data_IF_246869432311
#
_entry.id   IF_246869432311
#
_cell.length_a   1.000
_cell.length_b   1.000
_cell.length_c   1.000
_cell.angle_alpha   90.00
_cell.angle_beta   90.00
_cell.angle_gamma   90.00
#
_symmetry.space_group_name_H-M   'P 1'
#
loop_
_entity.id
_entity.type
_entity.pdbx_description
1 polymer ?
#
# COMPACT_ATOMS: atom_id res chain seq x y z
N UNK A 1 -14.77 5.29 16.90
CA UNK A 1 -15.23 5.89 16.32
C UNK A 1 -15.55 4.95 15.45
N UNK A 2 -16.78 4.04 15.26
CA UNK A 2 -17.58 3.08 14.22
C UNK A 2 -18.28 4.22 13.48
N UNK A 3 -18.56 3.25 11.84
CA UNK A 3 -19.16 3.64 10.90
C UNK A 3 -20.43 3.16 10.59
N UNK A 4 -21.34 3.36 10.81
CA UNK A 4 -23.03 3.07 9.82
C UNK A 4 -22.97 3.72 8.83
N UNK A 5 -22.60 2.42 7.64
CA UNK A 5 -23.07 2.99 6.31
C UNK A 5 -24.02 2.45 5.92
N UNK A 6 -24.96 3.21 5.25
CA UNK A 6 -26.32 2.76 3.93
C UNK A 6 -26.14 3.50 2.78
N UNK A 7 -26.45 3.23 2.09
CA UNK A 7 -27.26 3.62 0.28
C UNK A 7 -28.06 4.69 0.29
N UNK A 8 -28.41 5.74 0.48
CA UNK A 8 -29.68 6.62 0.22
C UNK A 8 -29.70 6.92 -1.05
N UNK A 9 -29.19 7.16 -2.19
CA UNK A 9 -29.30 7.28 -3.55
C UNK A 9 -28.20 7.74 -3.60
N UNK A 10 -27.96 6.84 -5.35
CA UNK A 10 -26.52 6.94 -6.22
C UNK A 10 -26.82 8.12 -6.60
N UNK A 11 -25.64 9.26 -7.19
CA UNK A 11 -25.62 9.98 -7.99
C UNK A 11 -26.28 9.98 -9.30
N UNK A 12 -27.33 10.67 -9.91
CA UNK A 12 -27.53 10.40 -11.11
C UNK A 12 -26.10 10.50 -12.04
N UNK A 13 -25.91 11.81 -11.76
CA UNK A 13 -24.53 12.26 -12.66
C UNK A 13 -22.72 12.16 -12.37
N UNK A 14 -22.02 11.93 -13.53
CA UNK A 14 -21.03 11.52 -13.07
C UNK A 14 -20.05 12.64 -11.62
N UNK A 15 -19.67 11.61 -10.46
CA UNK A 15 -18.79 12.41 -9.70
C UNK A 15 -17.49 12.36 -10.24
N UNK A 16 -16.67 13.49 -9.06
CA UNK A 16 -15.39 13.55 -9.53
C UNK A 16 -14.59 13.37 -8.11
N UNK A 17 -13.84 12.45 -7.99
CA UNK A 17 -12.92 12.41 -6.66
C UNK A 17 -11.66 12.85 -6.99
N UNK A 18 -10.71 13.75 -6.08
CA UNK A 18 -9.71 13.77 -5.89
C UNK A 18 -8.56 13.18 -4.98
N UNK A 19 -8.15 11.68 -5.41
CA UNK A 19 -7.68 10.51 -4.38
C UNK A 19 -6.42 11.52 -4.24
N UNK A 20 -6.03 11.35 -3.34
CA UNK A 20 -4.26 12.01 -3.02
C UNK A 20 -3.30 11.26 -3.41
N UNK A 21 -2.13 11.80 -3.82
CA UNK A 21 -0.83 10.77 -3.88
C UNK A 21 -0.46 9.30 -3.74
N UNK A 22 -0.11 8.54 -4.26
CA UNK A 22 0.36 7.41 -3.84
C UNK A 22 1.19 7.25 -2.37
N UNK A 23 1.15 6.75 -1.68
CA UNK A 23 1.83 6.22 -0.41
C UNK A 23 3.38 6.01 -0.87
N UNK A 24 2.86 4.95 -1.43
CA UNK A 24 4.19 4.40 -2.23
C UNK A 24 5.41 5.13 -2.65
N UNK A 25 4.51 5.79 -3.30
CA UNK A 25 5.28 7.12 -4.44
C UNK A 25 6.03 8.40 -3.29
N UNK A 26 5.23 8.45 -2.64
CA UNK A 26 5.75 10.35 -1.86
C UNK A 26 6.29 9.11 -0.38
N UNK A 27 6.46 8.21 0.22
CA UNK A 27 7.36 7.49 0.86
C UNK A 27 8.60 7.42 0.18
N UNK A 28 9.15 6.70 -1.36
CA UNK A 28 10.36 6.94 -1.29
C UNK A 28 10.99 8.41 -1.84
N UNK A 29 9.86 8.93 -2.57
CA UNK A 29 10.55 10.28 -2.88
C UNK A 29 11.12 10.94 -1.94
N UNK A 30 10.64 11.20 -0.70
CA UNK A 30 10.81 11.56 0.61
C UNK A 30 12.02 11.12 1.27
N UNK A 31 12.54 10.22 1.40
CA UNK A 31 13.66 9.60 0.94
C UNK A 31 14.62 10.17 0.53
N UNK A 32 14.45 10.25 -1.04
CA UNK A 32 15.34 10.75 -2.82
C UNK A 32 15.47 12.37 -1.63
N UNK A 33 14.12 13.04 -1.57
CA UNK A 33 14.37 14.03 -1.25
C UNK A 33 15.39 14.61 0.33
N UNK A 34 15.32 14.04 1.12
CA UNK A 34 16.03 13.88 2.16
C UNK A 34 17.73 14.24 1.74
N UNK A 35 17.80 13.40 0.86
CA UNK A 35 19.23 13.90 0.68
C UNK A 35 19.32 14.43 -0.83
N UNK A 36 18.39 14.58 -1.67
CA UNK A 36 18.91 15.25 -2.78
C UNK A 36 17.75 16.59 -2.53
N UNK A 37 18.27 17.50 -1.68
CA UNK A 37 16.94 18.77 -1.53
C UNK A 37 16.35 19.49 -3.03
N UNK A 38 17.24 19.15 -3.96
CA UNK A 38 16.65 20.17 -4.88
C UNK A 38 15.55 18.85 -6.06
N UNK A 39 14.80 18.33 -5.25
CA UNK A 39 13.35 17.40 -5.54
C UNK A 39 12.15 18.13 -5.23
N UNK A 40 11.58 19.27 -6.24
CA UNK A 40 10.58 19.51 -5.59
C UNK A 40 9.13 18.46 -5.58
N UNK A 41 8.53 18.10 -4.92
CA UNK A 41 7.62 16.76 -5.08
C UNK A 41 6.10 17.36 -4.54
N UNK A 42 5.45 17.17 -5.54
CA UNK A 42 3.92 17.44 -5.69
C UNK A 42 2.85 16.70 -5.61
N UNK A 43 1.64 17.14 -4.87
CA UNK A 43 0.63 15.70 -4.87
C UNK A 43 0.71 14.77 -4.31
N UNK A 44 2.06 15.21 -2.62
CA UNK A 44 2.38 14.26 -1.98
C UNK A 44 0.94 13.63 -0.95
N UNK A 45 1.15 12.17 -0.68
CA UNK A 45 0.18 11.60 0.24
C UNK A 45 -0.18 11.92 1.33
N UNK A 46 -1.28 12.53 2.06
CA UNK A 46 -1.81 12.90 3.29
C UNK A 46 -1.81 11.91 4.01
N UNK A 47 -1.48 10.71 3.81
CA UNK A 47 -1.81 9.20 4.86
C UNK A 47 -0.79 9.94 5.89
N UNK A 48 -1.07 9.19 7.45
CA UNK A 48 -0.63 9.00 8.52
C UNK A 48 0.63 8.33 8.05
N UNK A 49 1.07 7.36 7.25
CA UNK A 49 2.58 6.38 7.03
C UNK A 49 3.27 7.77 6.23
N UNK A 50 2.66 8.49 5.51
CA UNK A 50 3.70 9.16 4.55
C UNK A 50 3.96 10.77 5.60
N UNK A 51 3.08 10.90 6.79
CA UNK A 51 3.28 12.31 7.47
C UNK A 51 4.13 12.24 8.36
N UNK A 52 4.07 10.48 9.20
CA UNK A 52 5.10 10.10 9.76
C UNK A 52 6.36 9.86 9.83
N UNK A 53 6.57 9.61 8.13
CA UNK A 53 7.56 9.18 7.82
C UNK A 53 8.20 10.74 7.45
N UNK A 54 7.50 11.76 6.53
CA UNK A 54 7.91 13.33 6.57
C UNK A 54 8.62 13.98 7.80
N UNK A 55 7.82 13.54 9.16
CA UNK A 55 8.68 14.56 10.41
C UNK A 55 9.84 13.54 10.85
N UNK A 56 9.72 12.20 10.93
CA UNK A 56 10.78 11.55 11.72
C UNK A 56 12.29 11.65 10.69
N UNK A 57 12.54 11.75 9.47
CA UNK A 57 13.52 11.33 8.63
C UNK A 57 14.22 13.14 8.46
N UNK A 58 13.53 14.01 9.32
CA UNK A 58 14.25 15.43 9.97
C UNK A 58 14.93 15.09 11.16
N UNK A 59 14.60 14.27 12.10
CA UNK A 59 14.90 13.69 13.69
C UNK A 59 16.75 13.36 13.09
N UNK A 60 17.70 13.77 13.83
CA UNK A 60 18.91 13.07 13.44
C UNK A 60 19.52 12.45 15.07
N UNK A 61 18.69 12.99 15.72
CA UNK A 61 19.11 12.36 17.29
C UNK A 61 17.57 12.55 18.28
N UNK A 62 17.49 11.44 19.15
CA UNK A 62 16.97 11.00 19.72
C UNK A 62 15.71 9.83 19.22
N UNK A 63 14.20 9.97 19.87
CA UNK A 63 13.31 8.84 19.70
C UNK A 63 12.68 9.59 18.27
N UNK A 64 12.37 8.05 17.27
CA UNK A 64 11.45 8.54 16.37
C UNK A 64 10.60 7.14 16.24
N UNK A 65 9.57 7.74 16.58
CA UNK A 65 8.33 6.55 16.75
C UNK A 65 7.22 6.86 15.49
N UNK A 66 7.46 5.36 14.65
CA UNK A 66 7.07 5.56 13.74
C UNK A 66 4.91 4.52 13.77
N UNK A 67 4.86 4.87 14.94
CA UNK A 67 3.54 4.26 15.00
C UNK A 67 2.92 2.67 14.38
N UNK A 68 2.47 2.98 13.63
CA UNK A 68 1.98 1.76 12.65
C UNK A 68 2.31 1.59 11.45
N UNK A 69 3.34 3.01 11.11
CA UNK A 69 4.02 2.86 9.64
C UNK A 69 5.24 2.24 9.35
N UNK A 70 4.18 1.26 8.60
CA UNK A 70 5.17 -0.01 7.93
C UNK A 70 6.34 0.18 7.85
N UNK A 71 6.15 1.20 6.21
CA UNK A 71 7.05 1.47 5.35
C UNK A 71 7.99 2.84 5.69
N UNK A 72 7.56 3.54 6.62
CA UNK A 72 8.50 4.63 7.40
C UNK A 72 9.70 3.40 8.37
N UNK A 73 9.37 2.54 9.33
CA UNK A 73 10.11 1.99 9.76
C UNK A 73 11.26 1.24 8.66
N UNK A 74 10.93 0.64 7.51
CA UNK A 74 12.31 0.14 6.66
C UNK A 74 13.20 1.19 6.13
N UNK A 75 12.45 2.07 5.63
CA UNK A 75 13.22 3.21 5.12
C UNK A 75 13.90 3.90 5.90
N UNK A 76 13.02 4.54 6.97
CA UNK A 76 14.26 5.20 7.97
C UNK A 76 15.16 4.62 8.60
N UNK A 77 15.20 2.90 9.29
CA UNK A 77 16.22 2.60 9.49
C UNK A 77 17.12 1.96 8.28
N UNK A 78 17.15 2.04 7.34
CA UNK A 78 18.14 2.06 6.32
C UNK A 78 18.52 3.73 6.07
N UNK A 79 17.87 4.76 5.75
CA UNK A 79 18.11 5.37 5.91
C UNK A 79 18.97 6.75 6.88
N UNK A 80 18.98 5.92 8.20
CA UNK A 80 19.41 6.64 9.85
C UNK A 80 21.01 5.73 9.72
N UNK A 81 20.67 4.74 9.01
CA UNK A 81 22.49 3.49 9.07
C UNK A 81 23.39 4.43 8.12
N UNK A 82 22.67 4.88 7.15
CA UNK A 82 23.35 5.61 6.05
C UNK A 82 23.94 7.01 6.78
N UNK A 83 22.87 7.55 7.39
CA UNK A 83 23.33 8.83 7.65
C UNK A 83 24.08 9.75 8.18
N UNK A 84 25.54 9.87 8.45
CA UNK A 84 26.55 9.94 9.22
C UNK A 84 26.23 11.23 10.39
N UNK A 85 26.13 11.02 11.14
CA UNK A 85 25.70 12.00 12.77
C UNK A 85 24.36 11.50 12.95
N UNK A 86 23.71 10.34 12.08
CA UNK A 86 22.50 10.15 12.98
C UNK A 86 22.54 9.21 14.21
N UNK A 87 21.78 9.48 15.66
CA UNK A 87 21.99 8.67 16.69
C UNK A 87 20.08 8.63 17.08
N UNK A 88 19.83 7.80 16.77
CA UNK A 88 18.25 7.92 17.00
C UNK A 88 17.83 6.09 17.50
N UNK A 89 16.74 6.58 18.20
CA UNK A 89 15.87 5.29 18.85
C UNK A 89 14.97 5.41 17.69
N UNK A 90 14.55 4.17 16.98
CA UNK A 90 13.44 3.84 16.32
C UNK A 90 12.71 3.42 16.40
N UNK A 91 11.33 3.18 16.87
CA UNK A 91 10.23 2.39 17.59
C UNK A 91 8.70 2.74 16.93
N UNK A 92 8.03 1.39 16.89
CA UNK A 92 6.65 2.14 16.97
C UNK A 92 5.52 1.30 17.67
N UNK A 93 4.41 1.38 17.49
CA UNK A 93 3.38 0.44 18.37
C UNK A 93 3.65 -0.95 18.74
N UNK A 94 2.98 -1.72 19.50
CA UNK A 94 3.13 -2.70 20.20
C UNK A 94 3.54 -3.78 18.82
N UNK A 95 2.14 -3.58 17.97
CA UNK A 95 2.21 -4.51 16.56
C UNK A 95 3.16 -4.12 15.70
N UNK A 96 4.03 -2.98 15.42
CA UNK A 96 4.78 -2.80 14.78
C UNK A 96 6.31 -3.35 15.35
N UNK A 97 6.28 -3.45 16.73
CA UNK A 97 7.66 -4.05 17.32
C UNK A 97 7.32 -5.49 17.16
N UNK A 98 6.44 -5.65 16.93
CA UNK A 98 6.32 -7.53 16.48
C UNK A 98 6.38 -8.06 14.65
N UNK A 99 7.00 -6.78 14.38
CA UNK A 99 6.88 -7.08 12.74
C UNK A 99 8.76 -7.36 12.63
N UNK A 100 9.00 -8.63 12.18
CA UNK A 100 10.53 -8.47 11.46
C UNK A 100 11.30 -7.39 10.35
N UNK A 101 12.01 -7.16 11.39
CA UNK A 101 12.96 -6.52 10.57
C UNK A 101 14.64 -7.10 9.82
N UNK A 102 14.70 -8.35 10.90
CA UNK A 102 15.90 -8.64 10.89
C UNK A 102 16.52 -9.50 9.61
N UNK A 103 16.07 -9.12 8.25
CA UNK A 103 16.51 -9.48 6.98
C UNK A 103 17.36 -7.75 6.38
N UNK A 104 16.15 -7.06 6.92
CA UNK A 104 17.21 -5.26 6.26
C UNK A 104 18.17 -5.26 7.18
N UNK A 105 18.11 -5.15 8.63
CA UNK A 105 19.01 -4.95 9.52
C UNK A 105 20.62 -6.04 9.58
N UNK A 106 20.10 -7.34 9.23
CA UNK A 106 21.34 -7.94 8.87
C UNK A 106 22.41 -7.40 7.62
N UNK A 107 21.30 -7.20 6.73
CA UNK A 107 21.82 -6.40 4.74
C UNK A 107 22.13 -4.86 5.16
N UNK A 108 21.61 -3.94 6.16
CA UNK A 108 22.41 -2.52 6.44
C UNK A 108 24.16 -3.53 7.73
N UNK A 109 23.75 -4.63 8.38
CA UNK A 109 25.33 -4.31 9.15
C UNK A 109 26.01 -5.03 8.29
N UNK A 110 25.90 -6.10 7.33
CA UNK A 110 27.28 -6.34 5.93
C UNK A 110 27.33 -5.47 5.42
N UNK A 111 26.63 -4.26 5.21
CA UNK A 111 27.17 -2.54 4.71
C UNK A 111 27.80 -1.89 5.67
N UNK A 112 28.22 -2.42 6.70
CA UNK A 112 28.99 -1.23 7.70
C UNK A 112 27.99 -0.80 9.04
N UNK A 113 26.74 -0.93 8.94
CA UNK A 113 26.03 -0.04 9.15
C UNK A 113 25.66 -0.60 11.13
N UNK A 114 25.95 0.31 12.38
CA UNK A 114 25.73 0.51 13.84
C UNK A 114 24.16 -0.15 13.87
N UNK A 115 23.40 -1.00 13.54
CA UNK A 115 22.07 -0.80 14.44
C UNK A 115 22.06 -2.05 15.46
N UNK A 116 21.46 -2.17 16.40
CA UNK A 116 21.41 -2.46 17.81
C UNK A 116 19.71 -3.02 18.21
N UNK A 117 19.82 -4.19 18.31
CA UNK A 117 18.48 -4.23 18.63
C UNK A 117 18.01 -3.95 20.37
N UNK A 118 16.61 -3.20 20.65
CA UNK A 118 16.60 -3.03 22.20
C UNK A 118 16.19 -3.96 23.39
N UNK A 119 14.88 -4.56 22.42
CA UNK A 119 14.30 -5.46 23.37
C UNK A 119 15.09 -6.99 22.62
N UNK A 120 13.96 -7.37 21.49
CA UNK A 120 13.70 -8.98 21.02
C UNK A 120 14.91 -8.46 19.48
N UNK A 121 16.05 -9.64 19.49
CA UNK A 121 16.42 -9.71 17.84
C UNK A 121 15.40 -10.32 17.25
N UNK A 122 15.98 -9.29 15.92
CA UNK A 122 14.97 -9.24 14.77
C UNK A 122 13.91 -8.61 14.87
N UNK A 123 13.30 -7.63 15.55
CA UNK A 123 12.38 -7.16 16.04
C UNK A 123 12.89 -5.39 16.52
N UNK A 124 12.02 -4.39 15.59
CA UNK A 124 12.18 -3.18 16.98
C UNK A 124 11.54 -2.96 18.00
N UNK A 125 11.90 -2.15 19.37
CA UNK A 125 12.74 -0.84 18.58
C UNK A 125 14.40 -0.89 18.07
N UNK A 126 14.45 -0.17 17.49
CA UNK A 126 16.21 -0.22 16.98
C UNK A 126 16.95 0.92 17.37
N UNK A 127 18.07 0.72 18.09
CA UNK A 127 19.44 1.95 18.49
C UNK A 127 20.17 1.76 17.17
N UNK A 128 19.54 3.15 16.57
CA UNK A 128 21.12 3.23 15.20
C UNK A 128 22.10 3.99 15.24
N UNK A 129 22.80 4.12 15.01
CA UNK A 129 24.05 5.15 14.89
C UNK A 129 24.73 5.02 12.99
N UNK A 130 24.32 6.28 12.40
CA UNK A 130 24.42 6.50 11.42
C UNK A 130 25.62 6.29 10.55
N UNK A 131 26.40 5.79 9.65
CA UNK A 131 27.90 5.81 9.17
C UNK A 131 27.67 6.21 7.50
N UNK A 132 28.95 6.56 7.61
CA UNK A 132 29.33 6.24 6.08
C UNK A 132 29.71 4.70 5.75
N UNK A 133 28.57 4.24 4.84
CA UNK A 133 29.08 3.06 4.76
C UNK A 133 29.96 2.69 3.53
N UNK A 134 30.79 2.04 3.80
CA UNK A 134 31.65 1.29 2.84
C UNK A 134 31.87 0.29 1.85
N UNK A 135 30.71 -0.77 2.43
CA UNK A 135 30.46 -1.68 1.97
C UNK A 135 29.75 -1.34 0.37
N UNK A 136 29.47 -1.86 -0.71
CA UNK A 136 28.74 -1.62 -1.69
C UNK A 136 28.27 -2.81 -2.94
N UNK A 137 27.98 -4.13 -1.86
CA UNK A 137 27.76 -5.48 -2.29
C UNK A 137 26.84 -6.10 -1.27
N UNK A 138 25.65 -6.72 -1.16
CA UNK A 138 25.00 -7.45 -0.73
C UNK A 138 23.80 -8.10 -0.68
N UNK A 139 23.67 -9.69 -0.53
CA UNK A 139 22.80 -10.62 -0.54
C UNK A 139 21.41 -10.47 0.21
N UNK A 140 20.34 -10.27 -0.13
CA UNK A 140 19.39 -10.50 0.49
C UNK A 140 18.22 -11.74 0.55
N UNK A 141 17.35 -11.86 0.80
CA UNK A 141 16.47 -12.76 0.93
C UNK A 141 15.28 -12.22 -0.01
N UNK A 142 14.45 -12.30 -1.11
CA UNK A 142 13.61 -11.64 -1.84
C UNK A 142 11.95 -12.15 -1.63
N UNK A 143 12.27 -13.22 -1.16
CA UNK A 143 10.30 -13.89 -0.96
C UNK A 143 9.96 -13.30 0.22
N UNK A 144 10.39 -12.22 1.30
CA UNK A 144 9.76 -11.50 2.38
C UNK A 144 8.86 -10.21 1.95
N UNK A 145 9.99 -9.58 2.02
CA UNK A 145 8.81 -7.88 1.83
C UNK A 145 10.11 -7.30 0.50
N UNK A 146 9.52 -6.46 -0.79
CA UNK A 146 10.11 -5.67 -1.40
C UNK A 146 10.51 -4.55 -0.55
N UNK A 147 9.59 -3.95 0.36
CA UNK A 147 10.03 -2.86 1.40
C UNK A 147 11.84 -2.72 1.48
N UNK A 148 12.43 -4.30 2.34
CA UNK A 148 13.61 -4.32 2.31
C UNK A 148 14.57 -3.90 1.15
N UNK A 149 14.16 -4.42 0.23
CA UNK A 149 14.85 -4.32 -0.92
C UNK A 149 15.16 -2.64 -1.71
N UNK A 150 13.62 -2.29 -1.50
CA UNK A 150 13.78 -0.90 -2.21
C UNK A 150 14.29 0.07 -0.78
N UNK A 151 14.23 -0.17 0.07
CA UNK A 151 14.83 0.18 1.53
C UNK A 151 16.54 0.87 1.56
N UNK A 152 17.25 -0.68 0.61
CA UNK A 152 18.38 -0.20 0.17
C UNK A 152 18.66 0.49 -0.96
N UNK A 153 17.77 0.26 -1.86
CA UNK A 153 17.87 0.92 -3.12
C UNK A 153 18.29 2.36 -3.06
N UNK A 154 17.09 2.74 -2.10
CA UNK A 154 16.74 4.25 -1.92
C UNK A 154 18.12 5.13 -1.22
N UNK A 155 18.73 4.47 -0.34
CA UNK A 155 19.86 5.12 0.20
C UNK A 155 21.52 4.39 -0.96
N UNK A 156 20.92 3.65 -1.82
CA UNK A 156 22.19 3.61 -2.94
C UNK A 156 23.00 4.99 -3.55
N UNK A 157 22.26 5.88 -3.50
CA UNK A 157 22.64 7.02 -4.19
C UNK A 157 24.14 8.06 -2.97
N UNK A 158 23.20 7.57 -2.18
CA UNK A 158 24.11 8.25 -0.83
C UNK A 158 25.52 7.53 -0.72
N UNK A 159 25.79 6.37 -0.74
CA UNK A 159 26.61 5.37 -0.76
C UNK A 159 28.37 5.56 -1.87
N UNK A 160 29.48 5.71 -1.51
CA UNK A 160 30.82 6.05 -2.06
C UNK A 160 30.38 5.02 -3.94
N UNK A 161 30.24 3.75 -3.44
CA UNK A 161 30.35 3.44 -4.87
C UNK A 161 29.15 3.09 -5.28
N UNK A 162 28.28 3.55 -4.69
CA UNK A 162 26.25 2.63 -5.17
C UNK A 162 26.29 1.76 -4.43
N UNK A 163 25.38 0.59 -4.77
CA UNK A 163 24.93 -0.54 -4.22
C UNK A 163 24.60 -1.64 -5.18
N UNK A 164 25.38 -3.11 -5.27
CA UNK A 164 25.05 -3.46 -5.93
C UNK A 164 24.02 -4.87 -5.08
N UNK A 165 22.66 -5.17 -5.32
CA UNK A 165 21.80 -5.75 -4.66
C UNK A 165 21.81 -7.19 -5.20
N UNK A 166 22.63 -8.19 -4.71
CA UNK A 166 21.63 -9.16 -5.45
C UNK A 166 20.83 -10.07 -4.53
N UNK A 167 19.37 -11.02 -5.27
CA UNK A 167 18.61 -11.42 -4.64
C UNK A 167 18.38 -12.88 -4.37
N UNK A 168 18.04 -13.60 -3.69
CA UNK A 168 18.10 -14.97 -3.37
C UNK A 168 16.61 -15.30 -3.71
N UNK A 169 15.86 -16.50 -4.34
CA UNK A 169 14.65 -17.10 -3.99
C UNK A 169 13.67 -16.31 -5.04
N UNK A 170 12.81 -16.45 -4.85
CA UNK A 170 11.43 -16.06 -5.95
C UNK A 170 11.33 -14.18 -5.20
N UNK A 171 11.54 -13.76 -6.50
CA UNK A 171 11.26 -12.44 -5.99
C UNK A 171 9.52 -12.03 -6.30
N UNK A 172 9.39 -10.94 -5.40
CA UNK A 172 7.49 -11.37 -5.25
C UNK A 172 7.45 -9.65 -4.93
N UNK A 173 6.31 -9.25 -5.49
CA UNK A 173 5.77 -7.75 -5.46
C UNK A 173 6.81 -6.98 -6.40
N UNK A 174 7.15 -7.29 -7.46
CA UNK A 174 8.54 -7.12 -8.34
C UNK A 174 7.76 -5.66 -8.86
N UNK A 175 6.53 -5.23 -9.02
CA UNK A 175 6.15 -3.86 -9.38
C UNK A 175 6.50 -2.41 -7.97
N UNK A 176 7.14 -2.90 -6.78
CA UNK A 176 7.72 -1.83 -5.97
C UNK A 176 9.17 -1.75 -6.07
N UNK A 177 9.92 -2.60 -6.63
CA UNK A 177 11.21 -2.38 -6.68
C UNK A 177 10.92 -1.84 -8.53
N UNK A 178 10.55 -2.10 -9.46
CA UNK A 178 11.02 -1.42 -10.49
C UNK A 178 9.95 0.12 -10.45
N UNK A 179 9.22 0.15 -9.50
CA UNK A 179 8.46 2.13 -8.97
C UNK A 179 10.01 2.08 -8.55
N UNK A 180 10.81 1.90 -7.51
CA UNK A 180 11.79 2.79 -6.93
C UNK A 180 13.21 2.83 -7.82
N UNK A 181 13.38 1.90 -9.08
CA UNK A 181 14.39 2.16 -9.83
C UNK A 181 13.80 3.08 -10.95
N UNK A 182 12.52 3.56 -11.26
CA UNK A 182 12.09 4.38 -12.26
C UNK A 182 12.33 5.81 -11.55
N UNK A 183 11.63 5.54 -10.47
CA UNK A 183 12.25 7.02 -9.67
C UNK A 183 13.35 7.38 -9.39
N UNK A 184 14.26 6.35 -9.38
CA UNK A 184 15.52 6.39 -9.26
C UNK A 184 15.89 7.33 -10.20
N UNK A 185 15.67 6.70 -11.51
CA UNK A 185 15.95 7.18 -13.13
C UNK A 185 15.48 8.59 -13.28
N UNK A 186 14.30 8.70 -12.62
CA UNK A 186 13.17 10.10 -13.10
C UNK A 186 14.68 11.20 -12.58
N UNK A 187 15.03 10.91 -11.34
CA UNK A 187 15.89 12.28 -10.44
C UNK A 187 17.12 12.41 -10.95
N UNK A 188 17.70 11.44 -12.00
CA UNK A 188 19.14 11.11 -12.72
C UNK A 188 19.94 9.90 -11.88
N UNK A 189 19.44 9.19 -11.29
CA UNK A 189 20.34 8.12 -10.85
C UNK A 189 20.19 7.01 -11.58
N UNK A 190 21.59 6.55 -11.90
CA UNK A 190 21.54 5.57 -13.25
C UNK A 190 20.93 4.21 -12.36
N UNK A 191 20.26 3.23 -12.82
CA UNK A 191 19.85 2.29 -11.92
C UNK A 191 19.99 1.16 -12.72
N UNK A 192 19.82 -0.45 -12.42
CA UNK A 192 19.61 -1.54 -13.84
C UNK A 192 19.12 -2.27 -12.82
N UNK A 193 18.23 -3.45 -12.90
CA UNK A 193 17.66 -4.87 -12.29
C UNK A 193 17.99 -6.10 -13.76
N UNK A 194 18.80 -6.75 -13.63
CA UNK A 194 18.99 -7.90 -14.72
C UNK A 194 19.12 -9.16 -13.66
N UNK A 195 18.50 -10.55 -14.11
CA UNK A 195 18.20 -11.28 -13.45
C UNK A 195 17.63 -11.24 -12.01
N UNK A 196 18.61 -11.56 -11.08
CA UNK A 196 18.94 -11.58 -9.61
C UNK A 196 19.75 -10.37 -9.23
N UNK A 197 19.95 -9.49 -10.13
CA UNK A 197 20.95 -8.27 -9.12
C UNK A 197 20.01 -7.00 -9.88
N UNK A 198 20.40 -5.93 -8.56
CA UNK A 198 19.83 -4.95 -9.23
C UNK A 198 21.54 -4.33 -8.63
N UNK A 199 21.55 -2.65 -9.61
CA UNK A 199 22.66 -1.84 -9.52
C UNK A 199 22.06 -0.58 -9.21
N UNK A 200 22.39 0.09 -8.15
CA UNK A 200 22.02 1.33 -8.41
C UNK A 200 23.51 2.39 -8.42
N UNK A 201 23.57 3.21 -9.07
CA UNK A 201 24.89 4.34 -8.76
C UNK A 201 24.91 5.02 -7.65
N UNK A 202 26.14 5.80 -7.15
CA UNK A 202 25.97 6.62 -6.76
C UNK A 202 25.71 7.66 -7.08
N UNK A 203 25.02 8.86 -6.49
CA UNK A 203 25.16 10.15 -6.74
C UNK A 203 25.26 11.25 -5.75
N UNK A 204 26.54 12.11 -6.23
CA UNK A 204 26.43 13.62 -5.26
C UNK A 204 26.22 14.64 -5.63
N UNK A 205 25.40 15.18 -6.69
CA UNK A 205 24.33 16.08 -6.61
C UNK A 205 23.65 15.67 -7.62
N UNK A 206 22.33 15.98 -7.93
CA UNK A 206 21.37 15.93 -8.88
C UNK A 206 20.87 17.03 -9.34
N UNK A 207 20.12 17.01 -10.42
CA UNK A 207 19.94 18.44 -11.52
C UNK A 207 18.62 18.66 -10.98
N UNK A 208 18.07 20.22 -10.68
CA UNK A 208 16.26 20.46 -10.24
C UNK A 208 15.62 19.73 -10.65
N UNK A 209 14.61 18.51 -10.38
CA UNK A 209 13.52 18.08 -10.34
C UNK A 209 12.43 18.05 -9.95
N UNK A 210 11.13 18.70 -10.74
CA UNK A 210 10.14 18.22 -10.16
C UNK A 210 9.11 17.09 -10.47
N UNK A 211 8.84 16.34 -9.43
CA UNK A 211 8.16 15.11 -9.10
C UNK A 211 7.15 15.19 -8.57
N UNK A 212 5.72 15.19 -9.96
CA UNK A 212 4.36 15.19 -9.93
C UNK A 212 3.98 13.51 -9.31
N UNK A 213 3.77 13.03 -7.75
CA UNK A 213 3.25 11.95 -7.49
C UNK A 213 1.74 11.28 -7.99
N UNK A 214 1.45 10.51 -8.81
CA UNK A 214 0.70 9.67 -9.18
C UNK A 214 -0.55 9.37 -7.49
N UNK A 215 -2.02 9.65 -8.29
CA UNK A 215 -2.88 9.32 -7.44
C UNK A 215 -3.13 7.74 -6.86
N UNK A 216 -3.31 7.14 -5.74
CA UNK A 216 -2.96 6.29 -4.98
C UNK A 216 -4.29 4.62 -5.76
N UNK A 217 -3.70 4.42 -6.43
CA UNK A 217 -3.97 3.13 -6.98
C UNK A 217 -4.69 2.28 -6.42
N UNK A 218 -4.19 1.62 -5.34
CA UNK A 218 -4.92 1.38 -4.04
C UNK A 218 -6.22 1.72 -3.75
N UNK A 219 -6.06 2.73 -3.53
CA UNK A 219 -7.33 3.95 -2.93
C UNK A 219 -8.58 3.76 -4.22
N UNK A 220 -8.22 4.06 -5.45
CA UNK A 220 -8.85 4.10 -6.50
C UNK A 220 -9.92 2.29 -6.42
N UNK A 221 -8.97 1.47 -5.78
CA UNK A 221 -9.96 0.42 -5.77
C UNK A 221 -11.35 0.16 -5.24
N UNK A 222 -11.32 0.96 -4.21
CA UNK A 222 -12.57 1.05 -3.66
C UNK A 222 -13.86 1.74 -4.64
N UNK A 223 -13.50 2.58 -4.93
CA UNK A 223 -14.41 3.16 -6.05
C UNK A 223 -14.51 1.98 -7.18
N UNK A 224 -13.66 1.39 -7.72
CA UNK A 224 -13.84 0.79 -8.92
C UNK A 224 -14.85 -0.15 -8.32
N UNK A 225 -14.92 -0.86 -6.72
CA UNK A 225 -15.69 -1.74 -6.39
C UNK A 225 -16.95 -1.37 -5.92
N UNK A 226 -17.36 0.12 -5.66
CA UNK A 226 -18.36 1.09 -5.88
C UNK A 226 -19.17 0.67 -7.15
N UNK A 227 -18.24 1.16 -8.07
CA UNK A 227 -18.67 1.07 -9.57
C UNK A 227 -19.47 -0.73 -9.80
N UNK A 228 -18.75 -1.86 -9.59
CA UNK A 228 -18.61 -2.46 -9.83
C UNK A 228 -20.18 -2.92 -9.27
N UNK A 229 -20.35 -2.75 -8.31
CA UNK A 229 -21.78 -2.87 -7.35
C UNK A 229 -22.99 -2.29 -7.84
N UNK A 230 -22.85 -1.28 -8.16
CA UNK A 230 -23.78 -0.33 -8.49
C UNK A 230 -24.63 -0.66 -9.84
N UNK A 231 -25.69 -0.04 -10.14
CA UNK A 231 -26.44 0.04 -11.75
C UNK A 231 -25.42 0.74 -12.82
N UNK A 232 -25.31 2.35 -12.03
CA UNK A 232 -25.38 3.27 -12.77
C UNK A 232 -24.02 4.09 -12.86
N UNK A 233 -23.56 4.07 -11.52
CA UNK A 233 -22.66 5.05 -11.05
C UNK A 233 -21.31 5.33 -11.76
N UNK A 234 -21.12 6.68 -11.92
CA UNK A 234 -19.65 6.82 -12.86
C UNK A 234 -19.30 8.05 -12.05
N UNK A 235 -17.60 7.25 -11.95
CA UNK A 235 -16.95 8.36 -11.39
C UNK A 235 -15.41 8.67 -11.91
N UNK A 236 -15.38 9.67 -12.19
CA UNK A 236 -14.02 10.09 -12.66
C UNK A 236 -13.44 10.69 -11.46
N UNK A 237 -11.87 10.13 -11.61
CA UNK A 237 -10.99 9.77 -10.81
C UNK A 237 -9.50 10.76 -11.13
N UNK A 238 -9.02 11.69 -10.63
CA UNK A 238 -8.34 12.70 -11.09
C UNK A 238 -6.73 12.41 -10.54
N UNK A 239 -5.68 12.73 -11.40
CA UNK A 239 -4.09 12.14 -11.32
C UNK A 239 -3.28 11.08 -11.36
N UNK A 240 -4.30 9.99 -12.18
CA UNK A 240 -3.92 8.91 -13.08
C UNK A 240 -3.16 8.82 -14.27
N UNK A 241 -2.58 8.31 -14.80
CA UNK A 241 -1.70 7.50 -15.85
C UNK A 241 -2.08 6.57 -16.57
N UNK A 242 -1.89 6.28 -17.46
CA UNK A 242 -2.27 4.96 -18.25
C UNK A 242 -0.74 4.08 -18.15
N UNK A 243 0.49 4.94 -18.04
CA UNK A 243 1.66 4.48 -18.42
C UNK A 243 2.33 4.87 -16.24
N UNK A 244 1.13 3.82 -15.57
CA UNK A 244 1.28 4.20 -14.12
C UNK A 244 2.54 3.17 -13.48
N UNK A 245 3.30 3.83 -12.94
CA UNK A 245 4.72 2.85 -12.16
C UNK A 245 3.89 2.24 -10.51
N UNK A 246 2.68 1.90 -10.41
CA UNK A 246 2.20 1.44 -9.03
C UNK A 246 1.35 0.09 -9.93
N UNK A 247 1.71 -1.13 -9.20
CA UNK A 247 1.65 -2.07 -9.83
C UNK A 247 -0.21 -2.23 -9.80
N UNK A 248 -0.55 -1.73 -9.16
CA UNK A 248 -1.96 -1.68 -8.36
C UNK A 248 -2.88 -1.19 -9.81
N UNK A 249 -1.91 -0.69 -10.94
CA UNK A 249 -2.88 -0.29 -11.51
C UNK A 249 -2.90 -1.02 -12.88
N UNK A 250 -3.08 -2.03 -12.52
CA UNK A 250 -3.26 -4.02 -12.72
C UNK A 250 -5.28 -3.78 -12.68
N UNK A 251 -5.39 -2.80 -11.94
CA UNK A 251 -6.84 -2.70 -11.18
C UNK A 251 -8.12 -2.52 -12.74
N UNK A 252 -7.35 -1.65 -13.54
CA UNK A 252 -8.01 -1.23 -14.57
C UNK A 252 -8.53 -2.68 -15.81
N UNK A 253 -7.49 -3.39 -15.35
CA UNK A 253 -7.47 -4.87 -16.46
C UNK A 253 -8.38 -5.79 -15.22
N UNK A 254 -8.41 -5.81 -14.08
CA UNK A 254 -9.14 -6.58 -13.10
C UNK A 254 -10.09 -6.45 -13.24
N UNK A 255 -10.54 -5.43 -13.06
CA UNK A 255 -12.32 -4.96 -12.49
C UNK A 255 -12.87 -4.82 -14.17
N UNK A 256 -12.23 -5.19 -15.43
CA UNK A 256 -12.73 -4.68 -16.28
C UNK A 256 -13.79 -6.51 -16.97
N UNK A 257 -12.77 -7.56 -15.88
CA UNK A 257 -13.73 -8.65 -15.82
C UNK A 257 -14.95 -8.95 -15.05
N UNK A 258 -15.10 -8.06 -13.48
CA UNK A 258 -16.48 -7.42 -12.69
C UNK A 258 -16.97 -6.50 -13.34
N UNK A 259 -17.04 -6.13 -14.84
CA UNK A 259 -18.27 -5.36 -15.07
C UNK A 259 -17.93 -3.30 -14.97
N UNK A 260 -16.71 -3.60 -14.59
CA UNK A 260 -15.88 -1.88 -15.03
C UNK A 260 -15.08 -1.32 -16.04
N UNK A 261 -15.35 -1.01 -16.69
CA UNK A 261 -14.68 -0.12 -18.08
C UNK A 261 -14.14 1.05 -17.23
N UNK A 262 -13.09 1.10 -17.42
CA UNK A 262 -11.80 2.67 -17.57
C UNK A 262 -11.47 3.23 -18.62
N UNK A 263 -11.77 4.22 -18.39
CA UNK A 263 -11.48 5.23 -19.74
C UNK A 263 -10.40 5.98 -19.43
N UNK A 264 -9.11 6.05 -19.89
CA UNK A 264 -7.87 7.02 -19.38
C UNK A 264 -8.23 8.43 -20.50
N UNK A 265 -8.28 9.70 -20.11
CA UNK A 265 -7.88 10.61 -20.49
C UNK A 265 -6.42 11.35 -20.15
N UNK A 266 -5.75 11.44 -21.03
CA UNK A 266 -3.87 11.09 -20.87
C UNK A 266 -3.78 13.24 -20.85
N UNK A 267 -4.68 14.08 -21.70
CA UNK A 267 -4.87 15.56 -21.62
C UNK A 267 -4.76 15.97 -20.09
N UNK A 268 -6.17 15.66 -19.41
CA UNK A 268 -6.65 16.09 -18.21
C UNK A 268 -6.04 14.63 -16.92
N UNK A 269 -5.08 14.13 -17.23
CA UNK A 269 -4.57 12.90 -16.20
C UNK A 269 -5.58 12.39 -15.54
N UNK A 270 -6.38 12.25 -16.03
CA UNK A 270 -8.22 11.81 -15.05
C UNK A 270 -8.51 9.99 -15.70
N UNK A 271 -8.85 9.08 -15.17
CA UNK A 271 -9.54 8.06 -15.23
C UNK A 271 -11.55 8.03 -15.36
N UNK A 272 -11.75 7.69 -16.06
CA UNK A 272 -13.33 7.69 -15.91
C UNK A 272 -13.57 6.33 -15.70
N UNK A 273 -14.45 5.81 -14.51
CA UNK A 273 -15.05 4.56 -14.17
C UNK A 273 -16.45 4.33 -14.52
N UNK A 274 -17.45 3.56 -15.50
CA UNK A 274 -18.19 3.26 -15.72
C UNK A 274 -19.04 1.69 -15.79
N UNK A 275 -20.11 1.57 -15.20
CA UNK A 275 -20.57 0.41 -15.67
C UNK A 275 -20.91 -0.15 -16.87
N UNK A 276 -20.19 -1.33 -17.17
CA UNK A 276 -20.21 -2.37 -18.42
C UNK A 276 -21.04 -3.13 -18.04
N UNK A 277 -21.96 -3.50 -19.08
CA UNK A 277 -23.11 -4.64 -18.90
C UNK A 277 -22.02 -5.80 -19.70
N UNK A 278 -22.30 -6.85 -18.78
CA UNK A 278 -21.48 -8.03 -19.31
C UNK A 278 -22.03 -9.22 -18.47
N UNK A 279 -21.85 -10.17 -19.33
CA UNK A 279 -22.10 -11.68 -18.62
C UNK A 279 -21.09 -12.16 -17.10
N UNK A 280 -21.32 -11.82 -16.32
CA UNK A 280 -19.99 -12.13 -14.94
C UNK A 280 -19.91 -13.62 -15.60
N UNK A 281 -18.92 -14.05 -14.80
CA UNK A 281 -18.17 -15.79 -14.61
C UNK A 281 -19.38 -15.67 -13.47
N UNK A 282 -19.28 -17.20 -13.09
CA UNK A 282 -19.57 -18.03 -11.35
C UNK A 282 -18.51 -17.91 -10.73
N UNK A 283 -16.85 -18.16 -10.88
CA UNK A 283 -15.79 -17.35 -10.30
C UNK A 283 -14.48 -17.08 -10.41
N UNK A 284 -13.77 -16.28 -10.76
CA UNK A 284 -12.94 -15.88 -11.07
C UNK A 284 -11.44 -16.26 -10.51
N UNK A 285 -10.28 -16.54 -11.59
CA UNK A 285 -9.20 -16.92 -11.13
C UNK A 285 -8.10 -15.96 -11.21
N UNK A 286 -7.49 -15.48 -10.19
CA UNK A 286 -6.38 -14.34 -10.06
C UNK A 286 -4.87 -14.80 -9.22
N UNK A 287 -4.16 -14.54 -10.03
CA UNK A 287 -2.92 -14.75 -9.23
C UNK A 287 -2.51 -13.25 -9.01
N UNK A 288 -2.56 -12.77 -8.06
CA UNK A 288 -2.11 -10.99 -7.14
C UNK A 288 -0.87 -11.65 -6.48
N UNK A 289 0.19 -12.32 -6.86
CA UNK A 289 2.02 -11.42 -6.67
C UNK A 289 2.08 -10.58 -6.80
N UNK A 290 1.79 -9.91 -7.56
CA UNK A 290 2.26 -9.08 -7.68
C UNK A 290 1.38 -7.41 -7.72
N UNK A 291 -0.12 -7.76 -6.94
CA UNK A 291 -1.09 -6.87 -6.49
C UNK A 291 -1.61 -7.11 -5.22
N UNK A 292 -0.73 -7.43 -4.38
CA UNK A 292 -1.54 -8.28 -3.30
C UNK A 292 -2.27 -7.68 -2.12
N UNK A 293 -2.32 -6.43 -2.37
CA UNK A 293 -3.42 -5.34 -1.90
C UNK A 293 -4.34 -5.23 -2.19
N UNK A 294 -4.46 -5.93 -3.28
CA UNK A 294 -5.87 -5.66 -3.75
C UNK A 294 -7.11 -6.52 -3.63
N UNK A 295 -6.22 -7.64 -3.26
CA UNK A 295 -7.08 -8.80 -2.50
C UNK A 295 -8.04 -9.06 -1.46
N UNK A 296 -8.56 -8.03 -0.83
CA UNK A 296 -9.28 -7.55 -0.11
C UNK A 296 -10.79 -7.25 -0.69
N UNK A 297 -10.18 -5.79 -1.62
CA UNK A 297 -10.95 -5.51 -2.53
C UNK A 297 -11.83 -6.20 -3.28
N UNK A 298 -11.43 -7.13 -4.05
CA UNK A 298 -11.48 -7.60 -4.95
C UNK A 298 -12.37 -8.86 -4.13
N UNK A 299 -12.03 -9.54 -3.40
CA UNK A 299 -12.67 -10.51 -2.52
C UNK A 299 -14.13 -9.90 -2.28
N UNK A 300 -14.43 -9.41 -1.63
CA UNK A 300 -15.49 -7.95 -1.37
C UNK A 300 -16.36 -7.97 -2.19
N UNK A 301 -15.79 -7.62 -3.57
CA UNK A 301 -16.35 -7.27 -4.88
C UNK A 301 -17.27 -8.60 -5.58
N UNK A 302 -16.29 -9.05 -5.79
CA UNK A 302 -16.76 -10.71 -5.57
C UNK A 302 -18.05 -11.24 -5.15
N UNK A 303 -18.14 -11.20 -3.76
CA UNK A 303 -19.09 -11.64 -2.75
C UNK A 303 -20.17 -10.45 -3.06
N UNK A 304 -20.19 -9.20 -3.15
CA UNK A 304 -20.79 -8.56 -3.48
C UNK A 304 -21.89 -8.50 -4.58
N UNK A 305 -20.95 -9.00 -5.76
CA UNK A 305 -22.05 -9.50 -6.99
C UNK A 305 -22.22 -10.82 -7.07
N UNK A 306 -22.35 -11.44 -5.92
CA UNK A 306 -22.89 -13.43 -5.97
C UNK A 306 -21.78 -14.08 -6.72
N UNK A 307 -20.07 -13.79 -7.25
CA UNK A 307 -19.77 -14.81 -7.87
C UNK A 307 -18.62 -15.47 -6.62
N UNK A 308 -17.79 -16.31 -7.06
CA UNK A 308 -17.19 -16.59 -6.65
C UNK A 308 -15.48 -16.39 -6.94
N UNK A 309 -14.38 -16.31 -6.36
CA UNK A 309 -13.05 -16.02 -6.70
C UNK A 309 -12.15 -16.96 -6.02
N UNK A 310 -10.99 -17.46 -6.16
CA UNK A 310 -9.82 -18.22 -6.36
C UNK A 310 -8.86 -17.28 -6.56
N UNK A 311 -8.14 -16.74 -5.39
CA UNK A 311 -7.01 -15.85 -5.09
C UNK A 311 -5.48 -16.20 -4.72
N UNK A 312 -5.06 -16.05 -5.68
CA UNK A 312 -3.15 -16.52 -5.04
C UNK A 312 -2.35 -15.49 -5.12
N UNK A 313 -1.04 -16.02 -4.66
CA UNK A 313 0.20 -15.17 -4.62
C UNK A 313 -0.18 -14.28 -3.41
N UNK A 314 -0.69 -14.88 -2.28
CA UNK A 314 -1.14 -14.09 -0.97
C UNK A 314 -0.33 -14.18 -0.06
N UNK A 315 1.07 -14.60 0.32
CA UNK A 315 1.81 -15.90 1.30
C UNK A 315 2.10 -14.30 2.24
N UNK A 316 2.05 -12.81 1.55
CA UNK A 316 2.85 -11.71 2.57
C UNK A 316 1.79 -11.19 3.34
N UNK A 317 0.53 -11.46 3.20
CA UNK A 317 -0.96 -10.96 3.85
C UNK A 317 -0.70 -11.14 4.95
N UNK A 318 -0.34 -12.27 5.70
CA UNK A 318 -0.12 -12.68 6.99
C UNK A 318 0.53 -11.96 7.67
N UNK A 319 1.55 -11.51 7.17
CA UNK A 319 2.42 -10.56 8.19
C UNK A 319 2.45 -9.03 7.75
N UNK A 320 1.33 -8.47 7.61
CA UNK A 320 0.63 -7.20 7.16
C UNK A 320 0.50 -6.61 8.61
N UNK A 321 -0.19 -5.49 8.36
CA UNK A 321 -0.92 -4.79 10.07
C UNK A 321 -1.86 -6.07 10.49
N UNK A 322 -2.64 -6.83 9.82
CA UNK A 322 -3.07 -8.04 10.70
C UNK A 322 -2.72 -9.25 9.71
N UNK A 323 -2.96 -10.71 10.32
CA UNK A 323 -3.21 -11.22 9.10
C UNK A 323 -4.41 -11.42 8.29
N UNK A 324 -4.59 -10.69 7.10
CA UNK A 324 -5.46 -10.55 6.34
C UNK A 324 -6.05 -11.33 5.58
N UNK A 325 -5.25 -12.54 5.62
CA UNK A 325 -6.39 -13.76 4.68
C UNK A 325 -7.33 -14.34 6.02
N UNK A 326 -6.95 -14.27 7.48
CA UNK A 326 -7.69 -14.74 8.36
C UNK A 326 -8.83 -13.58 8.30
N UNK A 327 -8.63 -12.45 8.95
CA UNK A 327 -9.64 -11.08 8.82
C UNK A 327 -10.08 -11.00 7.90
N UNK A 328 -10.07 -11.51 6.75
CA UNK A 328 -11.12 -11.35 5.12
C UNK A 328 -12.10 -12.59 5.52
N UNK A 329 -11.40 -13.33 5.37
CA UNK A 329 -12.09 -14.95 5.72
C UNK A 329 -13.15 -14.78 7.01
N UNK A 330 -12.90 -14.66 8.52
CA UNK A 330 -14.03 -13.54 9.20
C UNK A 330 -14.96 -13.01 9.06
N UNK A 331 -14.76 -11.89 8.19
CA UNK A 331 -15.43 -11.02 8.21
C UNK A 331 -16.49 -11.37 7.08
N UNK A 332 -16.14 -11.98 6.01
CA UNK A 332 -16.94 -12.46 5.06
C UNK A 332 -17.62 -13.91 5.30
N UNK A 333 -17.37 -14.68 6.24
CA UNK A 333 -18.28 -15.50 6.88
C UNK A 333 -19.64 -14.80 7.71
N UNK A 334 -18.86 -13.83 8.30
CA UNK A 334 -20.77 -13.25 8.72
C UNK A 334 -21.22 -12.79 7.85
N UNK A 335 -21.15 -12.05 6.54
CA UNK A 335 -21.85 -11.94 5.92
C UNK A 335 -22.53 -12.96 5.28
N UNK A 336 -21.99 -14.59 5.49
CA UNK A 336 -22.87 -15.30 4.98
C UNK A 336 -22.10 -16.20 3.58
N UNK A 337 -20.98 -15.56 3.61
CA UNK A 337 -19.89 -16.39 2.75
C UNK A 337 -19.57 -17.77 2.95
N UNK A 338 -18.81 -19.07 2.14
CA UNK A 338 -17.76 -19.68 2.47
C UNK A 338 -16.79 -19.22 2.03
N UNK A 339 -15.91 -19.44 2.95
CA UNK A 339 -14.17 -19.00 2.47
C UNK A 339 -13.18 -19.74 2.89
N UNK A 340 -12.31 -20.37 2.46
CA UNK A 340 -11.05 -21.55 2.31
C UNK A 340 -10.03 -20.58 2.05
N UNK A 341 -8.85 -20.66 3.16
CA UNK A 341 -7.51 -19.79 3.38
C UNK A 341 -6.74 -21.09 3.23
N UNK A 342 -5.44 -20.99 2.76
CA UNK A 342 -4.10 -21.73 2.85
C UNK A 342 -3.10 -20.67 3.17
N UNK A 343 -1.70 -20.75 3.09
CA UNK A 343 -0.99 -19.68 3.22
C UNK A 343 -0.53 -18.48 2.20
N UNK A 344 -1.48 -19.07 1.37
CA UNK A 344 -0.88 -17.94 0.13
C UNK A 344 -2.00 -17.57 -0.90
N UNK A 345 -3.26 -18.54 -0.53
CA UNK A 345 -4.59 -18.46 -1.34
C UNK A 345 -5.76 -17.94 -0.41
N UNK A 346 -6.43 -17.46 -1.35
CA UNK A 346 -7.68 -17.44 -0.69
C UNK A 346 -9.17 -17.70 -1.44
N UNK A 347 -9.82 -18.94 -1.12
CA UNK A 347 -11.37 -19.61 -2.56
C UNK A 347 -12.60 -18.71 -1.42
N UNK A 348 -12.66 -18.29 -2.08
CA UNK A 348 -14.29 -17.23 -1.93
C UNK A 348 -15.28 -18.51 -2.50
N UNK A 349 -16.64 -19.22 -2.19
CA UNK A 349 -17.65 -19.81 -2.96
C UNK A 349 -18.10 -18.80 -3.58
N UNK A 350 -19.02 -19.33 -4.51
CA UNK A 350 -20.24 -18.36 -5.19
C UNK A 350 -21.35 -17.68 -4.31
N UNK A 351 -21.41 -17.15 -3.49
CA UNK A 351 -22.40 -16.49 -2.77
C UNK A 351 -23.87 -17.18 -2.56
N UNK A 352 -23.75 -18.01 -1.63
CA UNK A 352 -25.65 -18.46 -1.44
C UNK A 352 -26.52 -17.87 -0.35
N UNK A 353 -25.84 -17.05 0.43
CA UNK A 353 -26.92 -16.15 1.42
C UNK A 353 -25.95 -15.27 1.33
N UNK A 354 -26.85 -13.59 1.67
CA UNK A 354 -26.57 -12.59 2.28
C UNK A 354 -26.85 -12.02 3.65
N UNK A 355 -26.18 -12.65 5.09
CA UNK A 355 -26.87 -11.63 6.33
C UNK A 355 -26.58 -10.16 6.05
N UNK A 356 -27.77 -9.29 6.71
CA UNK A 356 -28.25 -7.86 6.69
C UNK A 356 -27.71 -7.93 8.20
N UNK A 357 -27.25 -6.54 8.35
CA UNK A 357 -26.78 -5.89 9.77
C UNK A 357 -25.39 -5.81 10.22
N UNK A 358 -24.61 -6.47 9.46
CA UNK A 358 -23.76 -6.80 9.89
C UNK A 358 -22.73 -5.64 10.27
N UNK A 359 -21.85 -5.93 11.54
CA UNK A 359 -20.61 -5.08 12.10
C UNK A 359 -19.01 -5.91 11.58
N UNK A 360 -18.31 -5.31 10.50
CA UNK A 360 -17.42 -5.80 10.00
C UNK A 360 -15.93 -5.05 11.20
N UNK A 361 -14.98 -5.93 11.72
CA UNK A 361 -14.06 -5.26 12.52
C UNK A 361 -13.13 -5.20 11.32
N UNK A 362 -12.21 -4.18 11.47
CA UNK A 362 -11.06 -3.57 10.65
C UNK A 362 -9.86 -4.32 11.52
N UNK A 363 -9.67 -4.63 12.24
CA UNK A 363 -8.05 -5.63 13.00
C UNK A 363 -6.78 -4.25 13.03
N UNK A 364 -7.23 -3.16 13.09
CA UNK A 364 -6.66 -2.21 12.81
C UNK A 364 -5.67 -1.87 11.53
N UNK A 365 -6.43 -2.43 10.83
CA UNK A 365 -6.21 -2.85 9.26
C UNK A 365 -6.96 -1.44 8.74
N UNK A 366 -6.94 -0.47 7.57
CA UNK A 366 -7.61 0.27 6.95
C UNK A 366 -7.90 -0.26 5.64
N UNK A 367 -7.30 -1.35 5.30
CA UNK A 367 -7.82 -2.16 3.62
C UNK A 367 -9.13 -3.11 4.57
N UNK A 368 -9.07 -3.13 5.47
CA UNK A 368 -10.34 -4.14 5.93
C UNK A 368 -11.76 -3.14 6.05
N UNK A 369 -11.53 -1.51 6.73
CA UNK A 369 -12.70 -0.85 6.52
C UNK A 369 -12.96 -0.40 5.38
N UNK A 370 -12.24 -0.01 4.22
CA UNK A 370 -12.42 0.27 2.84
C UNK A 370 -13.21 -0.71 2.29
N UNK A 371 -12.10 -1.91 2.09
CA UNK A 371 -12.61 -2.90 1.16
C UNK A 371 -14.30 -3.52 1.37
N UNK A 372 -14.58 -3.14 2.54
CA UNK A 372 -16.16 -3.33 2.95
C UNK A 372 -17.04 -2.01 2.59
N UNK A 373 -16.62 -1.30 2.78
CA UNK A 373 -17.16 -0.16 2.79
C UNK A 373 -18.30 -0.02 1.56
N UNK A 374 -17.88 -0.43 0.14
CA UNK A 374 -18.87 -0.66 -0.87
C UNK A 374 -19.99 -1.18 -1.00
N UNK A 375 -19.85 -2.28 0.03
CA UNK A 375 -21.06 -2.97 -0.11
C UNK A 375 -22.61 -2.53 0.96
N UNK A 376 -22.48 -1.18 1.42
CA UNK A 376 -22.81 -0.53 1.88
C UNK A 376 -23.89 -0.39 0.57
N UNK A 377 -23.78 -0.30 -1.02
CA UNK A 377 -25.10 -0.52 -2.02
C UNK A 377 -25.64 -1.85 -1.69
N UNK A 378 -25.22 -2.41 -1.24
CA UNK A 378 -26.31 -3.66 -1.30
C UNK A 378 -26.95 -3.79 0.52
N UNK A 379 -26.71 -4.11 1.32
CA UNK A 379 -26.97 -3.71 2.88
C UNK A 379 -26.36 -3.09 3.41
N UNK A 380 -27.28 -2.13 4.34
CA UNK A 380 -26.64 -1.71 5.91
C UNK A 380 -25.66 -2.37 6.32
N UNK A 381 -24.03 -1.80 6.77
CA UNK A 381 -23.31 -2.31 6.99
C UNK A 381 -22.58 -1.64 8.02
N UNK A 382 -21.78 -2.37 9.40
CA UNK A 382 -21.65 -1.53 10.39
C UNK A 382 -20.02 -1.84 10.25
N UNK A 383 -19.00 -0.48 9.95
CA UNK A 383 -17.58 -0.75 10.14
C UNK A 383 -16.93 -0.66 11.49
N UNK A 384 -16.84 -0.99 12.32
CA UNK A 384 -15.68 -0.96 13.73
C UNK A 384 -14.47 -0.31 13.39
N UNK A 385 -14.27 0.31 14.35
CA UNK A 385 -12.56 1.34 14.24
C UNK A 385 -12.69 2.21 13.05
N UNK A 386 -13.45 2.38 12.43
CA UNK A 386 -13.52 3.36 10.88
C UNK A 386 -12.66 4.77 10.76
N UNK A 387 -12.09 5.30 11.70
CA UNK A 387 -10.77 5.83 12.24
C UNK A 387 -9.53 5.17 11.15
N UNK A 388 -9.34 4.13 11.37
CA UNK A 388 -8.05 3.52 10.39
C UNK A 388 -7.85 3.65 9.41
N UNK A 389 -8.97 4.48 8.77
CA UNK A 389 -8.28 4.68 7.29
C UNK A 389 -7.70 5.71 6.68
N UNK A 390 -7.36 6.72 8.08
CA UNK A 390 -6.33 7.49 7.56
C UNK A 390 -4.94 7.22 7.71
N UNK A 391 -4.49 5.83 8.13
CA UNK A 391 -3.40 5.30 8.18
C UNK A 391 -2.92 5.12 6.55
N UNK A 392 -3.91 5.55 5.02
CA UNK A 392 -3.52 5.64 3.82
C UNK A 392 -4.80 6.39 2.61
N UNK A 393 -5.78 6.99 3.71
CA UNK A 393 -6.54 7.83 3.05
C UNK A 393 -7.75 8.58 3.56
N UNK A 394 -7.00 9.13 4.53
CA UNK A 394 -7.75 10.48 5.18
C UNK A 394 -9.51 10.77 5.08
N UNK A 395 -9.14 11.20 3.57
CA UNK A 395 -10.60 11.50 3.28
C UNK A 395 -11.60 10.53 3.03
N UNK A 396 -11.55 9.59 2.88
CA UNK A 396 -12.01 8.18 2.34
C UNK A 396 -13.19 7.68 2.83
N UNK A 397 -14.05 8.15 3.79
CA UNK A 397 -15.66 8.72 4.32
C UNK A 397 -16.13 9.65 3.63
N UNK A 398 -15.62 10.86 3.82
CA UNK A 398 -16.04 12.13 2.78
C UNK A 398 -16.11 12.13 1.54
N UNK A 399 -15.37 11.03 0.73
CA UNK A 399 -15.54 10.95 -0.58
C UNK A 399 -16.35 10.03 -0.99
N UNK A 400 -16.47 8.61 0.12
CA UNK A 400 -17.50 7.71 0.17
C UNK A 400 -19.14 8.72 0.20
N UNK A 401 -19.05 9.63 1.03
CA UNK A 401 -20.34 10.02 0.86
C UNK A 401 -20.67 11.16 -0.15
N UNK A 402 -19.73 11.93 -0.64
CA UNK A 402 -20.30 11.90 -2.58
C UNK A 402 -20.55 10.76 -3.65
N UNK A 403 -19.80 9.98 -2.87
CA UNK A 403 -20.33 8.32 -4.08
C UNK A 403 -21.79 8.14 -3.49
N UNK A 404 -22.48 8.68 -2.99
CA UNK A 404 -23.79 8.33 -2.52
C UNK A 404 -24.12 7.49 -1.00
N UNK A 405 -23.05 6.87 -0.24
CA UNK A 405 -23.46 6.39 0.71
C UNK A 405 -22.96 7.46 1.89
N UNK A 406 -24.40 7.38 2.58
CA UNK A 406 -24.09 7.78 3.69
C UNK A 406 -23.42 7.03 5.04
N UNK A 407 -22.52 7.57 5.31
CA UNK A 407 -21.94 7.49 6.76
C UNK A 407 -22.32 8.28 8.20
N UNK A 408 -22.87 8.04 8.77
CA UNK A 408 -23.14 8.02 9.92
C UNK A 408 -22.21 7.03 11.03
N UNK A 409 -21.84 8.32 12.36
CA UNK A 409 -20.46 7.68 13.00
C UNK A 409 -21.15 8.13 14.41
N UNK A 410 -20.72 7.28 15.09
CA UNK A 410 -21.25 7.18 17.14
C UNK A 410 -19.26 6.57 17.36
N UNK A 411 -19.34 7.78 18.68
CA UNK A 411 -18.46 7.89 19.24
C UNK A 411 -18.47 6.96 20.37
N UNK A 412 -19.24 5.47 20.19
CA UNK A 412 -19.97 4.36 21.35
C UNK A 412 -18.67 4.34 21.77
N UNK A 413 -17.71 4.40 22.93
CA UNK A 413 -16.81 3.85 23.88
C UNK A 413 -17.35 2.58 23.89
N UNK A 414 -16.04 1.76 23.52
CA UNK A 414 -16.20 0.42 24.30
C UNK A 414 -14.55 0.73 25.33
#
# INVERSE_FOLDING_TARGET
MNAKLKNVSLPSENIKINICGSKSESNRLLVLQAEFPNIAIENLSDSDDTTVLKKGIKVLEGTVNVHHAGTAMRFLTAYFAAKKGADVLLTGSQRMQERPIEILVNALRKLGADIEYVQSEGFPPLKIKGKNLQENEVTIKSEVSSQYISALMLIAPMLPAGLKISLEGKTTSLPYIEMTLQLLKKIGVTGNFSGNSIEVSSAKNIEDVRMIVESDWSSASYFYSLVALSENLQVTLGSFSEESLQGDAALAKLYNLLGVETIFNTSEKTISLSKKSIQLPDSLLLDLTNTPDLAQTIAVSCFGLGIGCSLTGLHTLKIKETDRLLALKTELEKLGASVHIDDNSLNLEKRQKFNKGIAVETYQDHRMAMAFAPLALKTEIRINNAGVVSKSYPKFWKDMEKAGITCVFDDSEN
#
